data_IF_326903145648
#
_entry.id   IF_326903145648
#
_cell.length_a   1.000
_cell.length_b   1.000
_cell.length_c   1.000
_cell.angle_alpha   90.00
_cell.angle_beta   90.00
_cell.angle_gamma   90.00
#
_symmetry.space_group_name_H-M   'P 1'
#
loop_
_entity.id
_entity.type
_entity.pdbx_description
1 polymer ?
#
# COMPACT_ATOMS: atom_id res chain seq x y z
N UNK A 1 13.35 1.72 12.49
CA UNK A 1 11.74 0.80 12.14
C UNK A 1 10.70 2.03 12.39
N UNK A 2 11.00 2.85 12.87
CA UNK A 2 9.36 3.79 12.90
C UNK A 2 9.31 4.23 11.92
N UNK A 3 9.74 4.48 10.30
CA UNK A 3 8.91 4.89 9.19
C UNK A 3 8.25 3.76 8.65
N UNK A 4 9.15 2.61 8.93
CA UNK A 4 8.35 1.65 8.45
C UNK A 4 7.08 1.06 9.19
N UNK A 5 7.08 0.61 10.33
CA UNK A 5 5.21 1.01 11.05
C UNK A 5 4.63 1.85 11.32
N UNK A 6 5.31 3.29 11.07
CA UNK A 6 4.20 4.33 10.17
C UNK A 6 3.41 3.89 8.88
N UNK A 7 4.60 3.28 8.12
CA UNK A 7 3.73 3.19 7.05
C UNK A 7 2.62 1.92 6.88
N UNK A 8 3.24 1.02 7.94
CA UNK A 8 2.73 -0.41 7.65
C UNK A 8 1.05 0.10 8.23
N UNK A 9 1.07 0.75 9.51
CA UNK A 9 0.34 1.31 10.70
C UNK A 9 -0.97 1.94 9.64
N UNK A 10 -0.69 2.99 8.79
CA UNK A 10 -1.42 3.97 7.85
C UNK A 10 -1.98 2.97 7.22
N UNK A 11 -1.09 1.72 6.24
CA UNK A 11 -2.09 0.91 5.05
C UNK A 11 -3.10 0.25 6.07
N UNK A 12 -2.56 -0.56 7.14
CA UNK A 12 -3.60 -1.40 7.68
C UNK A 12 -5.10 -0.16 7.69
N UNK A 13 -4.22 0.86 8.68
CA UNK A 13 -5.52 2.28 9.02
C UNK A 13 -6.09 2.24 7.62
N UNK A 14 -5.96 2.91 6.38
CA UNK A 14 -6.69 2.48 5.23
C UNK A 14 -6.97 1.35 4.88
N UNK A 15 -6.97 0.49 5.00
CA UNK A 15 -8.61 -1.16 5.16
C UNK A 15 -7.51 -1.81 4.14
N UNK A 16 -6.22 -1.38 3.66
CA UNK A 16 -5.59 -2.64 3.11
C UNK A 16 -4.82 -4.00 3.75
N UNK A 17 -4.76 -5.02 2.99
CA UNK A 17 -4.30 -6.29 3.87
C UNK A 17 -3.22 -6.23 3.84
N UNK A 18 -2.40 -5.68 4.69
CA UNK A 18 -0.77 -5.96 5.40
C UNK A 18 -0.52 -6.98 5.95
N UNK A 19 1.07 -7.39 5.46
CA UNK A 19 1.72 -8.33 5.65
C UNK A 19 1.36 -8.59 7.89
N UNK A 20 1.62 -9.81 7.64
CA UNK A 20 1.16 -10.43 9.90
C UNK A 20 1.68 -9.74 10.61
N UNK A 21 3.24 -9.02 10.49
CA UNK A 21 3.94 -7.97 10.97
C UNK A 21 5.09 -6.85 10.41
N UNK A 22 5.06 -5.55 11.50
CA UNK A 22 5.49 -4.47 10.52
C UNK A 22 6.92 -5.05 10.12
N UNK A 23 7.58 -4.94 9.63
CA UNK A 23 8.70 -4.86 9.01
C UNK A 23 9.52 -4.01 7.78
N UNK A 24 11.16 -3.76 7.66
CA UNK A 24 11.04 -3.04 6.66
C UNK A 24 10.91 -3.28 5.55
N UNK A 25 10.06 -4.20 4.89
CA UNK A 25 9.24 -4.65 4.02
C UNK A 25 7.84 -4.79 4.37
N UNK A 26 6.90 -3.97 4.05
CA UNK A 26 5.32 -3.76 4.57
C UNK A 26 5.28 -4.13 2.86
N UNK A 27 4.41 -4.79 3.02
CA UNK A 27 3.74 -5.69 2.06
C UNK A 27 1.92 -5.29 2.46
N UNK A 28 1.37 -5.29 0.82
CA UNK A 28 0.41 -5.42 0.39
C UNK A 28 0.01 -6.61 -0.12
N UNK A 29 -1.26 -6.86 0.04
CA UNK A 29 -1.62 -8.41 -0.75
C UNK A 29 -3.26 -7.93 -1.63
N UNK A 30 -3.20 -8.14 -2.71
CA UNK A 30 -3.96 -7.65 -3.69
C UNK A 30 -4.83 -8.78 -3.87
N UNK A 31 -5.93 -8.49 -4.46
CA UNK A 31 -7.44 -9.41 -4.72
C UNK A 31 -7.22 -10.13 -5.75
N UNK A 32 -6.21 -9.55 -6.48
CA UNK A 32 -6.27 -10.27 -8.22
C UNK A 32 -5.12 -9.61 -8.92
N UNK A 33 -4.22 -9.95 -10.02
CA UNK A 33 -3.52 -9.64 -11.06
C UNK A 33 -4.05 -8.50 -11.45
N UNK A 34 -5.08 -8.05 -12.37
CA UNK A 34 -5.22 -6.82 -12.92
C UNK A 34 -5.56 -5.61 -12.36
N UNK A 35 -5.90 -6.01 -10.78
CA UNK A 35 -6.11 -4.87 -9.94
C UNK A 35 -4.85 -4.38 -9.27
N UNK A 36 -3.66 -5.34 -8.72
CA UNK A 36 -2.32 -5.43 -8.91
C UNK A 36 -1.26 -4.25 -9.79
N UNK A 37 -1.70 -4.93 -11.20
CA UNK A 37 -1.02 -4.15 -12.05
C UNK A 37 -1.52 -2.96 -12.29
N UNK A 38 -2.59 -2.79 -12.05
CA UNK A 38 -3.37 -1.71 -12.07
C UNK A 38 -2.71 -0.80 -11.08
N UNK A 39 -3.13 -0.83 -9.74
CA UNK A 39 -2.69 0.06 -8.36
C UNK A 39 -1.06 0.35 -9.22
N UNK A 40 -0.49 -0.84 -8.76
CA UNK A 40 1.57 -0.65 -9.72
C UNK A 40 1.51 0.46 -10.50
N UNK A 41 0.82 0.67 -11.63
CA UNK A 41 0.94 1.37 -12.78
C UNK A 41 0.29 2.94 -12.36
N UNK A 42 -0.86 3.27 -11.64
CA UNK A 42 -1.37 4.15 -11.05
C UNK A 42 -0.45 4.60 -9.71
N UNK A 43 0.20 3.91 -8.99
CA UNK A 43 1.31 4.03 -7.98
C UNK A 43 2.37 5.06 -8.46
N UNK A 44 2.83 4.14 -9.66
CA UNK A 44 4.62 4.93 -10.27
C UNK A 44 3.97 6.22 -11.36
N UNK A 45 2.69 6.67 -11.93
CA UNK A 45 2.59 7.37 -12.35
C UNK A 45 2.59 8.72 -11.54
N UNK A 46 1.91 8.39 -10.13
CA UNK A 46 1.97 9.45 -9.26
C UNK A 46 3.28 9.91 -8.47
N UNK A 47 4.38 9.36 -9.17
CA UNK A 47 5.78 9.19 -8.39
C UNK A 47 6.45 8.25 -7.37
N UNK A 48 5.39 7.03 -6.78
CA UNK A 48 5.10 6.32 -5.93
C UNK A 48 6.05 5.03 -6.55
N UNK A 49 7.35 4.22 -6.47
CA UNK A 49 7.62 3.46 -7.07
C UNK A 49 7.29 1.77 -5.95
N UNK A 50 7.54 1.03 -5.67
CA UNK A 50 7.45 -0.36 -5.30
C UNK A 50 7.64 -1.64 -6.08
N UNK A 51 7.97 -2.78 -5.48
CA UNK A 51 7.95 -3.73 -6.16
C UNK A 51 6.95 -4.48 -6.08
N UNK A 52 6.51 -4.96 -7.23
CA UNK A 52 4.54 -5.84 -7.94
C UNK A 52 5.13 -7.18 -7.72
N UNK A 53 5.09 -8.21 -6.85
CA UNK A 53 5.22 -9.40 -6.88
C UNK A 53 4.00 -10.44 -7.00
N UNK A 54 4.50 -11.13 -8.43
CA UNK A 54 2.88 -12.18 -9.02
C UNK A 54 3.04 -13.27 -8.53
N UNK A 55 1.98 -14.10 -8.39
CA UNK A 55 2.18 -16.26 -8.66
C UNK A 55 3.21 -16.34 -9.93
N UNK A 56 3.20 -17.55 -9.32
CA UNK A 56 3.57 -18.21 -8.32
C UNK A 56 4.68 -18.15 -7.14
N UNK A 57 5.09 -17.23 -7.02
CA UNK A 57 6.18 -16.50 -6.05
C UNK A 57 5.75 -16.03 -5.19
N UNK A 58 4.51 -15.89 -5.07
CA UNK A 58 3.78 -15.26 -4.09
C UNK A 58 3.34 -16.61 -3.14
N UNK A 59 3.28 -15.78 -1.51
CA UNK A 59 2.66 -16.75 -0.38
C UNK A 59 0.93 -16.65 -1.17
N UNK A 60 0.02 -17.54 -1.21
CA UNK A 60 -1.43 -17.79 -1.65
C UNK A 60 -1.69 -17.61 -2.38
N UNK A 61 -0.84 -17.70 -3.28
CA UNK A 61 -1.36 -17.31 -4.82
C UNK A 61 -1.51 -16.33 -5.39
N UNK A 62 -1.60 -15.18 -4.46
CA UNK A 62 -2.01 -13.66 -4.52
C UNK A 62 -0.94 -12.69 -4.92
N UNK A 63 -1.13 -11.66 -5.91
CA UNK A 63 -0.69 -10.79 -5.68
C UNK A 63 0.04 -9.75 -4.68
N UNK A 64 1.18 -9.44 -4.72
CA UNK A 64 1.88 -8.30 -3.47
C UNK A 64 2.42 -6.72 -4.10
N UNK A 65 1.68 -6.22 -3.42
CA UNK A 65 2.75 -4.79 -3.90
C UNK A 65 3.20 -4.56 -2.39
N UNK A 66 4.80 -4.62 -2.31
CA UNK A 66 6.07 -4.64 -1.72
C UNK A 66 6.73 -3.14 -1.27
N UNK A 67 6.58 -2.84 -0.58
CA UNK A 67 7.33 -1.18 -0.14
C UNK A 67 8.51 -1.59 0.56
N UNK A 68 9.50 -1.19 0.23
CA UNK A 68 10.92 -1.47 1.26
C UNK A 68 11.61 0.15 1.32
N UNK A 69 11.09 0.24 3.15
CA UNK A 69 11.32 1.44 4.00
C UNK A 69 12.49 1.58 4.88
N UNK A 70 13.42 3.06 4.39
CA UNK A 70 14.80 2.98 5.02
C UNK A 70 14.55 3.60 5.90
N UNK A 71 15.40 3.83 6.66
CA UNK A 71 15.45 5.43 7.89
C UNK A 71 15.93 6.68 7.06
N UNK A 72 16.22 6.76 5.73
CA UNK A 72 16.38 7.48 4.99
C UNK A 72 15.25 8.38 4.47
N UNK A 73 14.26 7.90 4.58
CA UNK A 73 13.23 8.27 4.05
C UNK A 73 12.30 9.31 5.23
N UNK A 74 11.88 10.62 4.41
CA UNK A 74 11.21 12.02 5.51
C UNK A 74 9.95 11.16 6.05
N UNK A 75 9.14 11.86 6.54
CA UNK A 75 7.80 11.75 7.25
C UNK A 75 6.56 12.32 6.57
N UNK A 76 7.37 13.23 5.50
CA UNK A 76 6.62 13.53 3.79
C UNK A 76 6.69 13.09 3.15
N UNK A 77 7.84 11.94 2.57
CA UNK A 77 7.84 10.84 2.16
C UNK A 77 6.82 9.84 2.43
N UNK A 78 6.38 9.29 3.61
CA UNK A 78 5.42 8.70 3.98
C UNK A 78 4.00 8.88 4.19
N UNK A 79 3.95 10.30 4.38
CA UNK A 79 2.60 10.86 3.90
C UNK A 79 2.30 11.07 2.54
N UNK A 80 2.98 11.16 2.04
CA UNK A 80 2.58 11.34 0.60
C UNK A 80 2.45 9.88 -0.03
N UNK A 81 2.91 8.75 0.08
CA UNK A 81 2.61 7.04 -0.02
C UNK A 81 1.42 7.67 0.62
N UNK A 82 1.13 7.09 1.69
CA UNK A 82 -0.14 7.09 2.19
C UNK A 82 -1.33 7.80 1.66
N UNK A 83 -1.01 8.97 1.00
CA UNK A 83 -2.27 10.02 0.61
C UNK A 83 -2.32 9.28 -0.72
N UNK A 84 -1.37 8.95 -1.40
CA UNK A 84 -1.49 7.96 -3.13
C UNK A 84 -2.15 7.01 -3.07
N UNK A 85 -2.06 6.45 -1.93
CA UNK A 85 -2.43 4.69 -1.32
C UNK A 85 -3.72 4.98 -0.92
N UNK A 86 -4.49 5.61 -0.24
CA UNK A 86 -5.84 6.73 -0.37
C UNK A 86 -6.36 6.73 -1.16
N UNK A 87 -5.81 7.52 -1.84
CA UNK A 87 -6.95 8.38 -3.18
C UNK A 87 -6.83 7.06 -4.38
N UNK A 88 -5.67 6.15 -4.61
CA UNK A 88 -5.78 4.76 -5.75
C UNK A 88 -6.57 4.06 -5.54
N UNK A 89 -6.36 3.42 -3.98
CA UNK A 89 -7.24 2.73 -3.23
C UNK A 89 -8.91 2.92 -3.32
N UNK A 90 -9.45 3.84 -3.10
CA UNK A 90 -10.58 4.07 -3.41
C UNK A 90 -11.19 4.31 -5.05
N UNK A 91 -10.51 5.29 -5.64
CA UNK A 91 -10.63 5.46 -6.74
C UNK A 91 -10.31 3.60 -7.88
N UNK A 92 -9.90 2.50 -7.57
CA UNK A 92 -9.93 1.88 -7.77
C UNK A 92 -10.97 0.62 -7.01
N UNK A 93 -11.53 1.12 -6.30
CA UNK A 93 -12.32 0.13 -5.60
C UNK A 93 -11.77 -1.16 -4.48
N UNK A 94 -10.52 -0.75 -4.09
CA UNK A 94 -9.73 -1.42 -3.36
C UNK A 94 -10.18 -1.14 -1.97
N UNK A 95 -10.40 -0.25 -1.25
CA UNK A 95 -10.59 -0.08 0.19
C UNK A 95 -12.35 1.07 -0.05
N UNK A 96 -12.71 0.93 0.88
CA UNK A 96 -14.09 1.17 1.35
C UNK A 96 -14.13 3.06 1.84
N UNK A 97 -14.91 3.97 1.12
CA UNK A 97 -14.73 5.43 1.24
C UNK A 97 -15.75 5.84 2.41
N UNK A 98 -15.79 5.18 3.41
CA UNK A 98 -17.05 5.27 4.59
C UNK A 98 -15.94 5.94 5.66
N UNK A 99 -15.34 6.42 5.39
CA UNK A 99 -14.42 6.74 6.71
C UNK A 99 -14.01 8.84 6.57
N UNK A 100 -14.30 9.31 5.33
CA UNK A 100 -13.95 10.59 5.00
C UNK A 100 -15.85 11.12 5.22
N UNK A 101 -16.51 10.34 5.97
CA UNK A 101 -18.24 10.80 6.31
C UNK A 101 -18.23 11.46 8.12
N UNK A 102 -17.22 11.42 8.70
CA UNK A 102 -17.04 10.92 10.13
C UNK A 102 -16.58 12.48 10.47
N UNK A 103 -17.39 13.80 9.77
CA UNK A 103 -16.70 15.42 10.57
C UNK A 103 -18.01 16.17 10.13
N UNK A 104 -19.19 16.25 10.19
CA UNK A 104 -20.08 17.36 10.02
C UNK A 104 -20.91 17.19 11.39
#
# INVERSE_FOLDING_TARGET
>A
MANARRLYDGLSELGFQTGPTASPIVAVTMPDQESAIGMWNALLQNGVYLNLALPPATPDSRPLLRTSVSAAHTDEQIDKVLSVFAQLGQALGLIDNQRQRVSA
#
